data_IF_689923707503
#
_entry.id   IF_689923707503
#
_cell.length_a   1.000
_cell.length_b   1.000
_cell.length_c   1.000
_cell.angle_alpha   90.00
_cell.angle_beta   90.00
_cell.angle_gamma   90.00
#
_symmetry.space_group_name_H-M   'P 1'
#
loop_
_entity.id
_entity.type
_entity.pdbx_description
1 polymer ?
#
# COMPACT_ATOMS: atom_id res chain seq x y z
N UNK A 1 1.36 -16.61 4.62
CA UNK A 1 2.22 -16.31 3.87
C UNK A 1 1.58 -14.84 3.00
N UNK A 2 0.72 -16.01 2.05
CA UNK A 2 -0.11 -15.16 1.07
C UNK A 2 -1.11 -14.22 1.34
N UNK A 3 -1.75 -14.68 2.04
CA UNK A 3 -3.09 -13.44 2.77
C UNK A 3 -1.79 -12.19 3.29
N UNK A 4 -1.07 -12.41 3.96
CA UNK A 4 -0.09 -10.78 4.25
C UNK A 4 0.40 -10.53 2.55
N UNK A 5 0.38 -11.00 2.10
CA UNK A 5 0.89 -10.13 0.55
C UNK A 5 -0.15 -9.89 -0.33
N UNK A 6 -1.50 -10.53 -0.05
CA UNK A 6 -2.39 -10.06 -0.78
C UNK A 6 -2.93 -8.63 0.14
N UNK A 7 -3.00 -8.78 1.29
CA UNK A 7 -3.74 -7.56 2.36
C UNK A 7 -2.31 -6.14 1.89
N UNK A 8 -1.31 -6.44 1.81
CA UNK A 8 0.20 -5.69 1.25
C UNK A 8 -0.46 -4.83 -0.06
N UNK A 9 -0.33 -5.88 -1.11
CA UNK A 9 -1.07 -5.66 -2.23
C UNK A 9 -2.14 -4.81 -2.48
N UNK A 10 -2.83 -4.97 -1.08
CA UNK A 10 -4.22 -4.00 -1.62
C UNK A 10 -4.24 -2.80 -0.96
N UNK A 11 -3.63 -3.07 -0.02
CA UNK A 11 -2.91 -1.26 0.50
C UNK A 11 -1.90 -0.63 -0.40
N UNK A 12 -0.91 -1.45 -1.16
CA UNK A 12 -0.36 -0.11 -2.32
C UNK A 12 -1.81 -0.19 -3.10
N UNK A 13 -2.17 -0.65 -3.56
CA UNK A 13 -3.04 -0.54 -4.56
C UNK A 13 -4.23 0.55 -4.40
N UNK A 14 -4.58 0.52 -3.14
CA UNK A 14 -5.29 1.80 -2.69
C UNK A 14 -4.90 2.95 -2.86
N UNK A 15 -3.36 3.25 -2.71
CA UNK A 15 -2.79 4.62 -2.44
C UNK A 15 -2.34 4.69 -4.23
N UNK A 16 -2.64 4.71 -4.78
CA UNK A 16 -2.40 4.65 -6.46
C UNK A 16 -3.43 6.32 -6.78
N UNK A 17 -4.24 6.32 -6.65
CA UNK A 17 -4.87 7.59 -6.48
C UNK A 17 -4.98 8.32 -5.53
N UNK A 18 -4.61 8.17 -4.33
CA UNK A 18 -4.52 9.11 -3.32
C UNK A 18 -3.05 9.82 -3.32
N UNK A 19 -2.02 8.98 -3.90
CA UNK A 19 -0.42 9.49 -4.06
C UNK A 19 -0.38 10.87 -5.60
N UNK A 20 -1.46 10.67 -6.52
CA UNK A 20 -1.91 11.64 -7.12
C UNK A 20 -1.85 12.75 -6.93
N UNK A 21 -2.72 12.57 -5.94
CA UNK A 21 -3.72 13.92 -5.41
C UNK A 21 -2.73 14.76 -4.39
N UNK A 22 -1.59 13.92 -4.09
CA UNK A 22 -0.45 14.43 -3.10
C UNK A 22 0.39 16.09 -3.67
N UNK A 23 0.07 15.66 -4.96
CA UNK A 23 0.43 16.76 -6.07
C UNK A 23 0.13 17.94 -5.79
N UNK A 24 -0.72 18.06 -5.15
CA UNK A 24 -1.66 19.51 -5.94
C UNK A 24 -1.24 20.46 -4.68
N UNK A 25 -0.51 20.38 -3.87
CA UNK A 25 -0.59 21.54 -2.81
C UNK A 25 0.89 21.90 -2.15
N UNK A 26 1.86 21.63 -3.03
CA UNK A 26 3.07 22.22 -2.53
C UNK A 26 4.30 22.13 -3.59
N UNK A 27 4.93 23.09 -4.42
CA UNK A 27 5.61 22.88 -5.62
C UNK A 27 6.60 21.94 -4.88
N UNK A 28 7.47 21.68 -3.71
CA UNK A 28 8.99 20.85 -3.23
C UNK A 28 8.10 19.63 -2.71
N UNK A 29 7.01 19.29 -3.16
CA UNK A 29 5.78 17.72 -2.86
C UNK A 29 5.85 17.15 -3.99
N UNK A 30 6.25 17.98 -5.49
CA UNK A 30 5.51 17.18 -6.75
C UNK A 30 6.15 16.45 -6.98
N UNK A 31 7.68 16.99 -6.93
CA UNK A 31 9.07 15.68 -7.59
C UNK A 31 9.13 14.60 -6.26
N UNK A 32 8.79 14.52 -5.27
CA UNK A 32 8.69 13.75 -4.76
C UNK A 32 7.31 12.54 -4.59
N UNK A 33 6.14 13.25 -4.83
CA UNK A 33 4.98 11.97 -5.32
C UNK A 33 5.24 11.43 -6.59
N UNK A 34 5.96 12.29 -7.55
CA UNK A 34 5.98 11.22 -8.52
C UNK A 34 7.14 10.00 -8.33
N UNK A 35 8.24 10.01 -7.25
CA UNK A 35 9.00 9.46 -6.78
C UNK A 35 7.92 8.21 -5.79
N UNK A 36 7.17 8.80 -5.40
CA UNK A 36 6.32 8.17 -4.51
C UNK A 36 5.59 6.92 -5.29
N UNK A 37 4.74 7.38 -6.30
CA UNK A 37 3.80 6.89 -7.26
C UNK A 37 4.49 5.36 -8.04
N UNK A 38 5.70 5.67 -8.16
CA UNK A 38 6.26 5.26 -9.32
C UNK A 38 7.22 4.08 -7.86
N UNK A 39 7.53 4.33 -6.94
CA UNK A 39 7.96 2.94 -5.90
C UNK A 39 6.63 2.46 -5.21
N UNK A 40 5.45 2.33 -5.49
CA UNK A 40 4.77 2.21 -5.21
C UNK A 40 4.19 1.16 -6.43
N UNK A 41 4.27 1.70 -7.32
CA UNK A 41 4.46 0.37 -9.00
C UNK A 41 4.41 -0.85 -8.64
N UNK A 42 6.37 -0.12 -8.44
CA UNK A 42 7.33 -0.94 -8.64
C UNK A 42 7.35 -1.96 -7.11
N UNK A 43 6.78 -1.84 -5.82
CA UNK A 43 6.25 -2.76 -5.04
C UNK A 43 5.02 -3.43 -5.67
N UNK A 44 3.99 -2.85 -6.30
CA UNK A 44 2.92 -3.78 -6.40
C UNK A 44 3.47 -4.82 -7.37
N UNK A 45 4.02 -4.29 -8.14
CA UNK A 45 4.61 -5.37 -9.47
C UNK A 45 5.19 -6.80 -8.37
N UNK A 46 6.71 -6.55 -7.42
CA UNK A 46 7.24 -7.34 -6.77
C UNK A 46 6.34 -8.09 -5.84
N UNK A 47 5.55 -7.57 -4.87
CA UNK A 47 4.44 -7.68 -4.22
C UNK A 47 3.66 -9.33 -5.14
N UNK A 48 3.29 -8.57 -6.61
CA UNK A 48 2.39 -9.39 -7.81
C UNK A 48 3.27 -10.81 -7.67
N UNK A 49 4.39 -10.56 -8.08
CA UNK A 49 5.30 -11.86 -8.16
C UNK A 49 5.85 -12.89 -6.40
N UNK A 50 5.61 -11.94 -5.61
CA UNK A 50 5.54 -13.01 -5.04
C UNK A 50 4.19 -14.20 -4.42
N UNK A 51 3.34 -13.30 -4.94
CA UNK A 51 2.37 -14.11 -4.59
C UNK A 51 2.29 -15.26 -6.00
N UNK A 52 2.23 -14.52 -6.89
CA UNK A 52 2.32 -15.88 -8.37
C UNK A 52 3.37 -17.47 -7.74
N UNK A 53 4.68 -16.78 -7.45
CA UNK A 53 5.38 -17.71 -6.72
C UNK A 53 5.27 -18.31 -5.47
N UNK A 54 4.13 -18.02 -4.61
CA UNK A 54 3.66 -18.56 -3.60
C UNK A 54 2.37 -19.31 -3.77
N UNK A 55 2.07 -19.60 -4.99
CA UNK A 55 0.71 -20.15 -5.47
C UNK A 55 1.21 -21.76 -5.97
N UNK A 56 2.54 -21.69 -6.32
CA UNK A 56 2.96 -23.02 -6.99
C UNK A 56 2.68 -24.33 -5.96
N UNK A 57 2.24 -23.99 -4.49
CA UNK A 57 2.15 -25.29 -3.81
C UNK A 57 1.18 -25.30 -3.42
N UNK A 58 0.29 -24.88 -3.58
CA UNK A 58 -1.06 -24.26 -2.47
C UNK A 58 -2.49 -24.27 -3.65
N UNK A 59 -2.98 -25.28 -3.62
CA UNK A 59 -4.56 -25.67 -4.15
C UNK A 59 -5.38 -24.98 -3.21
N UNK A 60 -5.89 -24.42 -4.46
CA UNK A 60 -7.20 -23.78 -3.73
C UNK A 60 -7.48 -22.56 -2.74
N UNK A 61 -6.98 -21.84 -2.32
CA UNK A 61 -7.69 -21.36 -1.08
C UNK A 61 -9.21 -20.51 -1.30
N UNK A 62 -10.18 -21.27 -0.78
CA UNK A 62 -12.02 -20.69 -1.49
C UNK A 62 -11.86 -19.36 -1.18
N UNK A 63 -12.47 -18.24 -2.46
CA UNK A 63 -12.81 -17.07 -2.80
C UNK A 63 -14.12 -16.78 -2.06
N UNK A 64 -13.41 -15.99 -1.33
CA UNK A 64 -15.17 -15.29 -0.10
C UNK A 64 -14.61 -14.54 0.81
N UNK A 65 -13.37 -13.67 0.35
CA UNK A 65 -13.43 -12.48 1.77
C UNK A 65 -12.93 -11.38 1.04
N UNK A 66 -14.03 -10.88 -0.04
CA UNK A 66 -13.61 -9.98 -1.16
C UNK A 66 -13.97 -8.36 -0.18
N UNK A 67 -13.08 -8.04 1.01
CA UNK A 67 -13.28 -7.18 1.35
C UNK A 67 -12.17 -6.41 0.47
N UNK A 68 -13.15 -5.38 -0.12
CA UNK A 68 -12.97 -4.25 -0.94
C UNK A 68 -12.94 -3.15 0.15
N UNK A 69 -11.77 -2.57 0.11
CA UNK A 69 -11.12 -1.73 0.68
C UNK A 69 -12.02 -0.96 -0.14
N UNK A 70 -12.70 0.21 1.24
CA UNK A 70 -13.66 1.22 -0.24
C UNK A 70 -12.54 2.22 -0.52
N UNK A 71 -12.71 2.67 -1.69
CA UNK A 71 -12.11 3.62 -2.49
C UNK A 71 -12.50 4.88 -1.31
N UNK A 72 -10.85 5.46 -0.62
CA UNK A 72 -10.59 6.73 -0.38
C UNK A 72 -11.90 8.12 -1.38
N UNK A 73 -12.30 7.55 -2.17
CA UNK A 73 -13.41 8.43 -3.28
C UNK A 73 -13.98 9.87 -2.54
N UNK A 74 -14.75 9.51 -1.36
CA UNK A 74 -15.44 10.87 -0.79
C UNK A 74 -14.33 12.05 0.28
N UNK A 75 -12.45 11.62 -0.02
CA UNK A 75 -11.90 12.50 0.88
C UNK A 75 -11.35 13.78 -0.20
N UNK A 76 -11.96 13.42 -1.24
CA UNK A 76 -11.04 14.50 -2.20
C UNK A 76 -12.12 15.29 -3.27
N UNK A 77 -13.57 15.45 -2.94
CA UNK A 77 -14.50 16.16 -3.79
C UNK A 77 -14.67 17.88 -3.08
N UNK A 78 -13.69 18.08 -1.83
CA UNK A 78 -13.62 18.98 -1.60
C UNK A 78 -12.58 20.43 -1.77
N UNK A 79 -12.03 20.46 -3.04
CA UNK A 79 -11.33 21.39 -3.67
C UNK A 79 -11.49 23.01 -3.08
N UNK A 80 -11.97 23.02 -1.79
CA UNK A 80 -11.88 24.36 -1.60
C UNK A 80 -11.71 24.87 -0.16
N UNK A 81 -10.63 26.12 0.19
CA UNK A 81 -10.11 26.79 1.39
C UNK A 81 -9.52 26.17 2.36
N UNK A 82 -9.04 26.92 3.33
CA UNK A 82 -7.95 26.26 4.13
C UNK A 82 -7.73 24.80 5.06
N UNK A 83 -9.25 23.98 4.45
CA UNK A 83 -9.68 22.86 5.10
C UNK A 83 -8.26 21.97 3.93
N UNK A 84 -7.62 22.82 3.07
CA UNK A 84 -6.56 21.74 2.53
C UNK A 84 -5.26 21.23 3.52
N UNK A 85 -4.78 21.79 4.18
CA UNK A 85 -3.48 21.65 4.96
C UNK A 85 -4.17 20.46 5.97
N UNK A 86 -4.97 20.72 6.79
CA UNK A 86 -5.21 19.67 7.26
C UNK A 86 -5.79 18.25 7.20
N UNK A 87 -6.56 18.45 5.56
CA UNK A 87 -7.06 16.91 4.96
C UNK A 87 -5.64 16.70 4.72
N UNK A 88 -4.14 17.11 4.22
CA UNK A 88 -3.03 16.80 3.69
C UNK A 88 -2.36 16.05 4.90
N UNK A 89 -2.78 16.49 6.40
CA UNK A 89 -1.86 16.23 6.69
C UNK A 89 -2.79 14.53 7.48
N UNK A 90 -4.03 14.75 7.34
CA UNK A 90 -4.69 13.88 7.82
C UNK A 90 -4.38 12.03 6.83
N UNK A 91 -4.10 12.56 5.10
CA UNK A 91 -3.97 11.64 3.81
C UNK A 91 -2.42 11.12 4.74
N UNK A 92 -1.77 12.10 4.84
CA UNK A 92 0.15 11.90 4.91
C UNK A 92 0.36 10.85 6.34
N UNK A 93 -0.88 11.04 7.38
CA UNK A 93 -0.91 10.44 8.46
C UNK A 93 -1.07 8.90 7.97
N UNK A 94 -2.50 8.36 7.17
CA UNK A 94 -2.98 7.31 6.73
C UNK A 94 -1.73 6.88 6.09
N UNK A 95 -1.14 7.37 4.89
CA UNK A 95 0.33 6.79 3.86
C UNK A 95 0.99 6.42 5.45
N UNK A 96 1.73 7.02 5.80
CA UNK A 96 2.61 6.45 6.78
C UNK A 96 1.69 5.49 7.29
N UNK A 97 0.88 5.37 8.30
CA UNK A 97 0.26 3.79 9.03
C UNK A 97 0.59 2.73 7.88
N UNK A 98 -0.58 3.46 6.60
CA UNK A 98 -0.27 1.71 5.89
C UNK A 98 0.73 1.18 5.14
N UNK A 99 2.09 2.04 5.39
CA UNK A 99 3.31 1.90 4.42
C UNK A 99 3.66 1.54 5.84
N UNK A 100 3.78 1.36 7.03
CA UNK A 100 3.90 1.10 8.20
C UNK A 100 3.75 -0.53 7.84
N UNK A 101 2.23 -1.09 7.91
CA UNK A 101 1.51 -1.89 7.81
C UNK A 101 2.30 -3.12 6.81
N UNK A 102 2.25 -2.47 5.35
CA UNK A 102 2.85 -2.90 4.43
C UNK A 102 3.95 -3.79 4.80
N UNK A 103 5.22 -2.83 5.49
CA UNK A 103 6.70 -3.16 5.72
C UNK A 103 6.59 -4.21 6.53
N UNK A 104 5.57 -4.31 7.91
CA UNK A 104 5.31 -5.40 8.91
C UNK A 104 4.82 -6.32 8.12
N UNK A 105 3.86 -6.34 7.38
CA UNK A 105 3.44 -7.74 6.61
C UNK A 105 4.18 -8.22 5.75
N UNK A 106 4.80 -7.73 4.83
CA UNK A 106 6.25 -8.17 3.94
C UNK A 106 7.46 -8.79 4.66
N UNK A 107 7.63 -8.28 5.99
CA UNK A 107 8.65 -8.55 6.76
C UNK A 107 8.32 -9.87 7.47
N UNK A 108 6.71 -10.31 8.09
CA UNK A 108 6.63 -11.02 8.90
C UNK A 108 6.63 -12.43 7.60
N UNK A 109 6.23 -12.20 6.19
CA UNK A 109 5.92 -13.18 5.13
C UNK A 109 7.44 -13.35 4.97
N UNK A 110 8.21 -12.67 4.76
CA UNK A 110 9.85 -13.24 4.60
C UNK A 110 10.30 -13.84 5.34
N UNK A 111 10.53 -13.53 6.73
CA UNK A 111 10.13 -14.44 8.04
C UNK A 111 9.58 -15.99 7.95
N UNK A 112 8.37 -15.95 7.39
CA UNK A 112 7.72 -17.61 7.63
C UNK A 112 8.15 -18.05 6.43
N UNK A 113 8.78 -17.44 5.54
CA UNK A 113 9.49 -18.36 3.96
C UNK A 113 10.44 -18.67 4.33
N UNK A 114 11.44 -17.85 4.69
CA UNK A 114 13.23 -17.98 5.05
C UNK A 114 13.42 -18.16 6.06
N UNK A 115 14.36 -19.67 6.31
CA UNK A 115 14.29 -20.41 7.38
C UNK A 115 16.17 -19.64 7.73
N UNK A 116 16.55 -18.64 6.77
CA UNK A 116 17.39 -18.28 6.62
C UNK A 116 17.50 -16.41 7.24
N UNK A 117 16.21 -15.88 7.49
CA UNK A 117 15.61 -14.88 7.72
C UNK A 117 15.76 -14.83 8.82
N UNK A 118 17.18 -13.85 9.79
CA UNK A 118 17.37 -14.06 11.02
C UNK A 118 16.49 -12.98 11.75
N UNK A 119 15.19 -12.97 11.91
CA UNK A 119 14.12 -12.63 12.07
C UNK A 119 13.82 -13.11 14.26
N UNK A 120 13.80 -11.82 14.86
CA UNK A 120 13.19 -11.61 15.74
C UNK A 120 11.94 -10.95 15.77
N UNK A 121 10.88 -12.11 15.68
CA UNK A 121 9.45 -12.15 15.76
C UNK A 121 8.87 -11.44 17.23
#
# INVERSE_FOLDING_TARGET
VLKLLHISFRLIESWEYPSQTLIISNSLMVRNANQISEKLSDLKVGINLLITGSQDGVLSLDDNDSQQLPPYGNYYQNLGGDGNVRRNYELLACFKKDMHKVETYLTVAKCRKSLEANCTL
#
